data_IF_167181366899
#
_entry.id   IF_167181366899
#
_cell.length_a   1.000
_cell.length_b   1.000
_cell.length_c   1.000
_cell.angle_alpha   90.00
_cell.angle_beta   90.00
_cell.angle_gamma   90.00
#
_symmetry.space_group_name_H-M   'P 1'
#
loop_
_entity.id
_entity.type
_entity.pdbx_description
1 polymer ?
#
# COMPACT_ATOMS: atom_id res chain seq x y z
N UNK A 1 -22.34 21.39 7.60
CA UNK A 1 -21.73 20.31 8.28
C UNK A 1 -20.79 20.66 8.99
N UNK A 2 -19.77 21.35 7.95
CA UNK A 2 -18.15 21.76 8.73
C UNK A 2 -18.15 22.76 9.93
N UNK A 3 -19.44 23.19 10.61
CA UNK A 3 -19.14 23.98 11.44
C UNK A 3 -19.83 23.31 12.84
N UNK A 4 -20.22 22.26 12.39
CA UNK A 4 -20.50 21.17 13.04
C UNK A 4 -19.52 20.12 13.95
N UNK A 5 -18.40 20.17 13.02
CA UNK A 5 -17.31 19.51 13.35
C UNK A 5 -16.10 20.18 14.12
N UNK A 6 -16.40 21.43 13.56
CA UNK A 6 -14.82 22.15 14.36
C UNK A 6 -15.45 23.07 15.35
N UNK A 7 -16.32 23.25 15.92
CA UNK A 7 -17.12 24.91 16.79
C UNK A 7 -16.51 23.49 17.95
N UNK A 8 -16.96 22.86 18.76
CA UNK A 8 -16.21 21.99 20.14
C UNK A 8 -14.85 21.20 19.65
N UNK A 9 -14.26 21.45 20.73
CA UNK A 9 -12.82 20.78 21.09
C UNK A 9 -12.60 19.91 21.02
N UNK A 10 -13.77 19.01 21.65
CA UNK A 10 -13.92 17.62 21.88
C UNK A 10 -14.11 16.67 20.63
N UNK A 11 -15.37 17.54 19.73
CA UNK A 11 -15.72 16.69 18.42
C UNK A 11 -14.47 17.10 17.48
N UNK A 12 -13.77 18.03 17.73
CA UNK A 12 -12.90 18.52 16.16
C UNK A 12 -11.49 17.18 17.08
N UNK A 13 -11.02 17.05 17.86
CA UNK A 13 -10.02 16.16 18.37
C UNK A 13 -10.43 14.80 17.80
N UNK A 14 -12.06 14.57 18.23
CA UNK A 14 -12.36 12.72 17.56
C UNK A 14 -12.34 12.47 16.38
N UNK A 15 -12.75 13.66 15.38
CA UNK A 15 -13.00 13.69 14.61
C UNK A 15 -11.76 13.49 13.38
N UNK A 16 -10.84 14.51 13.96
CA UNK A 16 -9.06 14.15 13.75
C UNK A 16 -8.70 12.57 13.49
N UNK A 17 -9.09 12.03 15.14
CA UNK A 17 -8.42 10.74 15.01
C UNK A 17 -8.99 10.12 14.40
N UNK A 18 -10.81 9.54 14.37
CA UNK A 18 -10.95 9.15 13.02
C UNK A 18 -11.13 9.29 11.69
N UNK A 19 -10.66 10.21 11.42
CA UNK A 19 -10.45 10.74 10.09
C UNK A 19 -8.94 10.23 9.61
N UNK A 20 -7.77 10.26 10.86
CA UNK A 20 -6.64 10.17 10.15
C UNK A 20 -6.50 8.66 9.82
N UNK A 21 -6.80 7.99 11.17
CA UNK A 21 -6.95 6.16 11.05
C UNK A 21 -7.62 5.94 9.96
N UNK A 22 -8.78 6.09 9.74
CA UNK A 22 -9.43 6.08 7.91
C UNK A 22 -8.75 6.12 6.74
N UNK A 23 -8.16 7.48 7.11
CA UNK A 23 -7.25 8.05 6.21
C UNK A 23 -5.91 7.00 5.61
N UNK A 24 -5.58 6.64 7.08
CA UNK A 24 -4.01 6.01 6.77
C UNK A 24 -4.17 4.92 5.95
N UNK A 25 -5.82 3.97 6.14
CA UNK A 25 -5.74 2.16 5.35
C UNK A 25 -6.10 2.66 4.22
N UNK A 26 -7.29 3.25 3.85
CA UNK A 26 -7.30 3.56 2.43
C UNK A 26 -6.24 4.62 1.63
N UNK A 27 -5.57 5.10 2.18
CA UNK A 27 -4.44 6.07 1.39
C UNK A 27 -3.14 4.96 1.28
N UNK A 28 -2.69 3.59 2.00
CA UNK A 28 -1.68 3.26 2.30
C UNK A 28 -2.20 2.10 1.34
N UNK A 29 -3.23 1.61 0.81
CA UNK A 29 -4.35 0.53 -0.07
C UNK A 29 -4.04 1.61 -1.18
N UNK A 30 -4.47 2.37 -1.34
CA UNK A 30 -5.03 3.09 -2.61
C UNK A 30 -3.50 3.21 -3.25
N UNK A 31 -2.30 3.99 -2.64
CA UNK A 31 -0.71 4.24 -3.39
C UNK A 31 -0.37 2.94 -3.48
N UNK A 32 0.00 2.18 -2.93
CA UNK A 32 0.74 1.02 -2.92
C UNK A 32 -0.05 0.04 -4.47
N UNK A 33 -1.20 0.22 -4.53
CA UNK A 33 -1.50 -0.37 -5.07
C UNK A 33 -1.57 0.67 -7.21
N UNK A 34 -1.55 1.41 -6.67
CA UNK A 34 -1.19 2.41 -7.80
C UNK A 34 0.39 2.41 -8.27
N UNK A 35 1.36 2.42 -6.91
CA UNK A 35 2.74 2.33 -7.31
C UNK A 35 3.05 0.61 -8.19
N UNK A 36 2.35 -0.06 -7.13
CA UNK A 36 2.71 -1.58 -8.28
C UNK A 36 2.58 -1.64 -9.35
N UNK A 37 0.97 -1.14 -9.59
CA UNK A 37 0.60 -0.96 -11.06
C UNK A 37 0.93 -0.23 -12.12
N UNK A 38 1.99 0.50 -11.63
CA UNK A 38 3.15 1.82 -12.28
C UNK A 38 3.64 0.60 -12.66
N UNK A 39 4.73 0.18 -11.53
CA UNK A 39 5.75 0.07 -11.92
C UNK A 39 6.14 -1.76 -12.21
N UNK A 40 4.70 -2.57 -12.91
CA UNK A 40 4.55 -4.00 -13.16
C UNK A 40 5.41 -4.43 -13.97
N UNK A 41 6.36 -5.22 -13.83
CA UNK A 41 7.47 -6.04 -14.56
C UNK A 41 8.79 -5.67 -13.66
N UNK A 42 8.81 -5.09 -13.24
CA UNK A 42 10.06 -4.40 -12.57
C UNK A 42 10.46 -4.54 -10.50
N UNK A 43 8.71 -5.14 -10.22
CA UNK A 43 9.07 -5.19 -8.97
C UNK A 43 9.94 -6.78 -8.67
N UNK A 44 10.82 -6.87 -7.58
CA UNK A 44 11.02 -8.45 -7.23
C UNK A 44 9.60 -9.14 -7.11
N UNK A 45 8.83 -8.94 -6.90
CA UNK A 45 7.46 -9.72 -6.88
C UNK A 45 7.32 -10.14 -8.40
N UNK A 46 7.07 -9.73 -9.23
CA UNK A 46 7.05 -10.20 -10.44
C UNK A 46 8.34 -10.78 -11.46
N UNK A 47 9.43 -10.73 -10.88
CA UNK A 47 10.50 -11.08 -11.52
C UNK A 47 11.06 -12.24 -10.67
N UNK A 48 11.18 -12.76 -9.45
CA UNK A 48 11.91 -13.34 -8.86
C UNK A 48 11.51 -14.85 -9.31
N UNK A 49 10.52 -14.72 -10.18
CA UNK A 49 9.99 -16.69 -10.87
C UNK A 49 11.76 -16.87 -11.40
N UNK A 50 12.22 -15.77 -11.92
CA UNK A 50 12.97 -16.14 -13.14
C UNK A 50 14.36 -16.45 -12.61
N UNK A 51 14.63 -15.87 -11.43
CA UNK A 51 15.73 -16.22 -10.38
C UNK A 51 15.27 -17.70 -9.90
N UNK A 52 14.63 -17.61 -9.14
CA UNK A 52 14.09 -18.77 -8.35
C UNK A 52 13.99 -20.20 -9.02
N UNK A 53 13.10 -20.08 -10.28
CA UNK A 53 12.85 -21.50 -10.91
C UNK A 53 14.34 -21.69 -11.69
N UNK A 54 14.77 -20.53 -12.37
CA UNK A 54 16.15 -20.82 -12.96
C UNK A 54 17.72 -21.12 -12.15
N UNK A 55 17.08 -21.15 -10.42
CA UNK A 55 18.07 -22.42 -9.67
C UNK A 55 17.39 -23.21 -9.45
N UNK A 56 16.80 -23.84 -10.10
CA UNK A 56 16.64 -25.56 -9.94
C UNK A 56 16.93 -26.14 -11.44
N UNK A 57 16.78 -24.97 -12.70
CA UNK A 57 16.99 -25.58 -14.02
C UNK A 57 18.71 -25.53 -13.94
N UNK A 58 19.81 -24.90 -13.36
CA UNK A 58 21.50 -24.64 -13.66
C UNK A 58 21.82 -26.19 -12.98
N UNK A 59 21.09 -27.12 -12.30
CA UNK A 59 21.73 -28.58 -11.67
C UNK A 59 21.27 -29.60 -12.10
N UNK A 60 20.68 -29.91 -13.14
CA UNK A 60 20.73 -30.87 -14.01
C UNK A 60 21.29 -31.34 -15.65
N UNK A 61 22.18 -30.02 -15.86
CA UNK A 61 23.38 -30.42 -16.89
C UNK A 61 24.45 -29.75 -16.80
N UNK A 62 25.47 -30.66 -15.73
CA UNK A 62 26.57 -31.05 -15.56
C UNK A 62 27.47 -31.26 -14.07
#
# INVERSE_FOLDING_TARGET
>A
MISSLFKRNSVYVSTILVGAFSFQALFDVGVNRWYEYHNRGKLWKDVKGKFLEGGDEDEDDE
#
